data_IF_156756267161
#
_entry.id   IF_156756267161
#
_cell.length_a   1.000
_cell.length_b   1.000
_cell.length_c   1.000
_cell.angle_alpha   90.00
_cell.angle_beta   90.00
_cell.angle_gamma   90.00
#
_symmetry.space_group_name_H-M   'P 1'
#
loop_
_entity.id
_entity.type
_entity.pdbx_description
1 polymer ?
#
# COMPACT_ATOMS: atom_id res chain seq x y z
N UNK A 1 -20.71 33.06 -26.02
CA UNK A 1 -20.03 31.82 -26.58
C UNK A 1 -19.28 30.98 -25.19
N UNK A 2 -20.54 30.04 -24.88
CA UNK A 2 -20.08 29.84 -23.44
C UNK A 2 -19.16 28.57 -23.95
N UNK A 3 -17.97 28.29 -23.95
CA UNK A 3 -17.10 26.98 -24.00
C UNK A 3 -17.57 25.93 -22.61
N UNK A 4 -18.45 24.96 -22.73
CA UNK A 4 -18.68 23.90 -21.73
C UNK A 4 -16.85 23.40 -21.90
N UNK A 5 -16.18 23.78 -21.01
CA UNK A 5 -15.20 23.03 -20.29
C UNK A 5 -15.70 21.66 -19.61
N UNK A 6 -15.41 20.41 -20.17
CA UNK A 6 -15.77 19.20 -20.20
C UNK A 6 -14.97 19.09 -19.39
N UNK A 7 -15.75 18.38 -18.17
CA UNK A 7 -14.71 18.08 -16.55
C UNK A 7 -14.70 16.39 -17.21
N UNK A 8 -13.22 16.03 -16.88
CA UNK A 8 -13.18 15.32 -16.37
C UNK A 8 -12.10 14.01 -18.12
N UNK A 9 -11.47 14.54 -18.33
CA UNK A 9 -10.80 13.49 -19.36
C UNK A 9 -9.88 12.38 -18.07
N UNK A 10 -11.30 11.33 -18.01
CA UNK A 10 -11.13 10.36 -17.13
C UNK A 10 -11.91 9.38 -18.37
N UNK A 11 -10.96 8.37 -19.10
CA UNK A 11 -12.15 7.40 -19.92
C UNK A 11 -12.99 6.92 -19.12
N UNK A 12 -14.17 6.99 -19.26
CA UNK A 12 -15.02 6.59 -18.85
C UNK A 12 -15.68 4.67 -18.70
N UNK A 13 -14.83 4.21 -19.06
CA UNK A 13 -14.80 2.99 -19.32
C UNK A 13 -13.97 2.07 -18.45
N UNK A 14 -12.96 2.66 -17.91
CA UNK A 14 -12.28 1.96 -16.55
C UNK A 14 -13.21 2.14 -15.53
N UNK A 15 -13.86 1.24 -15.23
CA UNK A 15 -14.31 1.02 -13.51
C UNK A 15 -12.82 0.52 -12.56
N UNK A 16 -12.45 1.98 -12.03
CA UNK A 16 -11.39 1.44 -11.57
C UNK A 16 -11.91 1.51 -9.78
N UNK A 17 -12.22 0.46 -10.11
CA UNK A 17 -12.01 0.09 -8.45
C UNK A 17 -11.49 0.66 -7.75
N UNK A 18 -12.11 1.31 -6.41
CA UNK A 18 -10.88 2.10 -5.55
C UNK A 18 -9.81 1.02 -5.14
N UNK A 19 -8.40 1.45 -5.22
CA UNK A 19 -7.33 0.41 -5.19
C UNK A 19 -7.76 -0.77 -3.66
N UNK A 20 -6.63 -1.52 -4.28
CA UNK A 20 -7.16 -2.80 -3.00
C UNK A 20 -5.94 -2.51 -1.88
N UNK A 21 -5.05 -1.81 -2.59
CA UNK A 21 -3.37 -1.19 -1.29
C UNK A 21 -3.62 0.26 -0.81
N UNK A 22 -3.12 -0.36 0.14
CA UNK A 22 -2.60 1.32 1.18
C UNK A 22 -1.43 1.13 1.17
N UNK A 23 -0.64 2.01 1.07
CA UNK A 23 1.02 2.50 1.50
C UNK A 23 0.44 3.57 2.26
N UNK A 24 1.21 3.44 4.10
CA UNK A 24 0.98 3.97 5.08
C UNK A 24 2.68 4.10 5.48
N UNK A 25 2.47 5.79 5.72
CA UNK A 25 4.08 5.89 5.81
C UNK A 25 4.30 6.76 6.94
N UNK A 26 4.95 6.30 8.31
CA UNK A 26 5.12 6.53 9.47
C UNK A 26 6.65 6.95 9.74
N UNK A 27 6.89 8.90 9.61
CA UNK A 27 8.65 9.12 9.77
C UNK A 27 8.37 10.74 9.95
N UNK A 28 9.37 10.42 11.06
CA UNK A 28 9.40 11.53 11.60
C UNK A 28 9.79 13.07 10.73
N UNK A 29 10.84 12.45 9.66
CA UNK A 29 11.75 13.39 8.62
C UNK A 29 11.11 12.98 7.25
N UNK A 30 9.46 12.54 6.68
CA UNK A 30 8.79 12.68 5.76
C UNK A 30 8.69 13.46 4.92
N UNK A 31 8.32 15.02 5.75
CA UNK A 31 8.50 16.11 5.53
C UNK A 31 9.66 17.02 4.98
N UNK A 32 10.99 16.44 5.29
CA UNK A 32 12.54 16.83 4.70
C UNK A 32 12.53 16.90 3.80
N UNK A 33 13.00 17.80 2.49
CA UNK A 33 12.84 17.67 1.57
C UNK A 33 14.61 16.78 1.15
N UNK A 34 15.04 17.25 1.78
CA UNK A 34 17.40 16.64 2.01
C UNK A 34 16.54 14.74 2.00
N UNK A 35 15.47 14.25 2.58
CA UNK A 35 15.57 13.23 2.92
C UNK A 35 14.61 12.34 2.01
N UNK A 36 14.87 11.06 1.82
CA UNK A 36 13.97 10.06 1.21
C UNK A 36 13.77 10.31 -0.27
N UNK A 37 14.67 11.15 -0.76
CA UNK A 37 14.96 11.87 -2.47
C UNK A 37 14.81 10.63 -3.10
N UNK A 38 14.96 9.22 -3.20
CA UNK A 38 14.57 7.87 -4.28
C UNK A 38 13.17 7.43 -3.73
N UNK A 39 12.86 7.41 -2.51
CA UNK A 39 11.92 6.94 -2.16
C UNK A 39 10.39 7.89 -2.64
N UNK A 40 10.19 8.91 -2.69
CA UNK A 40 9.47 10.22 -2.69
C UNK A 40 9.13 10.04 -4.42
N UNK A 41 10.37 10.19 -5.00
CA UNK A 41 9.96 9.53 -6.62
C UNK A 41 9.72 8.42 -7.12
N UNK A 42 9.47 7.80 -6.13
CA UNK A 42 8.86 6.65 -6.88
C UNK A 42 7.92 6.30 -7.28
N UNK A 43 6.86 7.91 -6.52
CA UNK A 43 5.93 7.74 -6.45
C UNK A 43 5.14 9.11 -8.00
N UNK A 44 4.10 8.50 -7.84
CA UNK A 44 3.44 9.50 -8.94
C UNK A 44 2.34 10.18 -8.59
N UNK A 45 2.03 11.50 -8.46
CA UNK A 45 0.73 11.91 -8.49
C UNK A 45 0.43 12.88 -9.38
N UNK A 46 -1.16 12.90 -9.12
CA UNK A 46 -1.87 14.11 -9.93
C UNK A 46 -3.00 15.26 -8.77
N UNK A 47 -1.85 14.96 -7.53
CA UNK A 47 -3.19 15.86 -6.32
C UNK A 47 -2.40 17.15 -6.69
N UNK A 48 -1.62 18.00 -7.53
CA UNK A 48 -1.82 19.51 -7.65
C UNK A 48 -2.96 19.68 -9.20
N UNK A 49 -4.28 20.30 -8.60
CA UNK A 49 -4.73 20.52 -9.74
C UNK A 49 -4.69 21.10 -11.13
N UNK A 50 -3.38 21.61 -11.04
CA UNK A 50 -2.68 22.41 -12.26
C UNK A 50 -2.34 21.14 -13.32
N UNK A 51 -2.37 20.05 -12.68
CA UNK A 51 -0.90 19.12 -13.64
C UNK A 51 -2.45 17.99 -13.84
N UNK A 52 -3.03 18.29 -15.34
CA UNK A 52 -3.97 16.90 -15.81
C UNK A 52 -3.38 15.36 -15.90
N UNK A 53 -1.72 15.53 -15.51
CA UNK A 53 -0.92 14.06 -16.01
C UNK A 53 -0.18 13.95 -14.61
N UNK A 54 -0.02 12.45 -14.60
CA UNK A 54 0.64 11.93 -13.63
C UNK A 54 2.02 12.60 -13.87
N UNK A 55 2.28 13.19 -12.63
CA UNK A 55 4.14 13.70 -12.26
C UNK A 55 4.36 13.34 -11.39
N UNK A 56 5.94 13.19 -11.30
CA UNK A 56 6.81 12.40 -10.34
C UNK A 56 6.17 13.47 -8.84
N UNK A 57 6.19 12.50 -7.50
CA UNK A 57 5.61 13.29 -6.29
C UNK A 57 6.99 13.91 -6.00
N UNK A 58 6.30 15.15 -5.72
CA UNK A 58 7.20 16.10 -4.78
C UNK A 58 7.41 16.59 -3.47
N UNK A 59 8.11 17.13 -2.86
CA UNK A 59 7.57 17.86 -1.45
C UNK A 59 6.17 18.55 -1.07
N UNK A 60 6.20 19.72 -2.24
CA UNK A 60 4.20 19.82 -1.95
C UNK A 60 3.52 18.37 -1.66
N UNK A 61 3.27 17.89 -2.51
CA UNK A 61 2.47 16.40 -2.70
C UNK A 61 2.67 15.72 -1.10
N UNK A 62 3.55 15.64 -0.58
CA UNK A 62 3.82 14.94 1.18
C UNK A 62 3.79 16.25 2.14
N UNK A 63 3.96 17.30 1.69
CA UNK A 63 2.95 18.65 2.75
C UNK A 63 1.50 18.48 2.49
N UNK A 64 1.19 18.32 1.33
CA UNK A 64 0.14 18.13 1.33
C UNK A 64 -0.71 16.67 1.91
N UNK A 65 -0.52 15.89 1.67
CA UNK A 65 -0.46 14.44 2.47
C UNK A 65 -0.69 14.63 3.75
N UNK A 66 0.68 15.10 4.77
CA UNK A 66 0.72 15.36 6.22
C UNK A 66 -0.50 16.61 7.17
N UNK A 67 -0.79 17.45 5.60
CA UNK A 67 -1.84 18.47 6.48
C UNK A 67 -3.29 17.88 6.34
N UNK A 68 -3.47 17.12 4.62
CA UNK A 68 -5.48 16.46 4.75
C UNK A 68 -5.26 15.56 5.75
N UNK A 69 -4.31 14.61 6.09
CA UNK A 69 -4.17 13.72 6.97
C UNK A 69 -5.17 11.93 6.18
N UNK A 70 -5.51 12.54 4.93
CA UNK A 70 -6.28 11.36 4.30
C UNK A 70 -5.22 10.61 2.84
N UNK A 71 -5.88 9.41 2.59
CA UNK A 71 -5.42 8.86 1.66
C UNK A 71 -5.48 9.68 0.44
N UNK A 72 -4.32 9.43 -0.43
CA UNK A 72 -4.30 9.69 -1.42
C UNK A 72 -4.23 9.09 -2.88
N UNK A 73 -4.83 9.00 -4.09
CA UNK A 73 -4.28 8.02 -4.76
C UNK A 73 -2.89 8.73 -5.57
N UNK A 74 -1.79 7.85 -5.82
CA UNK A 74 -0.74 7.66 -6.21
C UNK A 74 -0.72 6.33 -7.37
N UNK A 75 0.86 6.47 -8.38
CA UNK A 75 1.11 5.63 -8.91
C UNK A 75 2.54 5.20 -8.42
N UNK A 76 2.76 4.07 -8.29
CA UNK A 76 3.84 3.41 -7.83
C UNK A 76 3.88 2.15 -8.70
N UNK A 77 4.94 2.14 -9.66
CA UNK A 77 5.85 0.70 -10.33
C UNK A 77 4.83 0.76 -11.11
N UNK A 78 3.79 1.61 -12.21
CA UNK A 78 3.10 1.44 -12.82
C UNK A 78 1.59 1.36 -12.22
N UNK A 79 1.17 1.06 -10.66
CA UNK A 79 0.16 0.46 -10.04
C UNK A 79 -0.36 1.77 -10.15
N UNK A 80 -1.58 1.90 -9.89
CA UNK A 80 -3.03 2.81 -9.00
C UNK A 80 -2.89 2.33 -7.32
N UNK A 81 -2.38 2.54 -6.22
CA UNK A 81 -2.02 2.54 -5.27
C UNK A 81 -2.79 3.55 -4.37
N UNK A 82 -3.16 3.56 -3.04
CA UNK A 82 -3.34 4.54 -2.29
C UNK A 82 -1.91 5.05 -0.87
N UNK A 83 -2.14 6.33 -1.08
CA UNK A 83 -1.00 6.62 -0.01
C UNK A 83 -1.28 7.71 1.19
N UNK A 84 -1.14 7.64 1.81
CA UNK A 84 -0.93 8.50 3.50
C UNK A 84 0.24 7.96 4.41
N UNK A 85 0.65 9.47 4.84
CA UNK A 85 1.47 9.64 5.43
C UNK A 85 1.25 10.74 6.80
N UNK A 86 2.27 9.94 7.91
CA UNK A 86 2.18 10.73 9.17
C UNK A 86 3.89 10.79 9.65
N UNK A 87 3.50 11.72 10.83
CA UNK A 87 4.59 12.08 11.69
C UNK A 87 3.81 11.90 13.01
N UNK A 88 3.11 11.57 13.29
CA UNK A 88 2.48 11.38 14.35
C UNK A 88 2.00 9.78 14.67
N UNK A 89 2.60 9.02 15.56
CA UNK A 89 2.22 6.89 15.98
C UNK A 89 1.11 7.47 16.21
N UNK A 90 -0.09 8.50 17.13
CA UNK A 90 -1.45 8.37 17.22
C UNK A 90 -2.00 7.95 16.28
N UNK A 91 -2.06 8.98 15.43
CA UNK A 91 -2.76 9.41 13.79
C UNK A 91 -2.15 8.16 12.84
N UNK A 92 -1.10 7.94 13.10
CA UNK A 92 -0.75 6.25 12.17
C UNK A 92 -1.91 5.65 12.81
N UNK A 93 -1.93 4.95 13.70
CA UNK A 93 -2.49 3.83 14.22
C UNK A 93 -3.99 4.00 13.96
N UNK A 94 -5.06 5.29 14.76
CA UNK A 94 -6.41 5.35 13.99
C UNK A 94 -6.17 5.16 12.26
N UNK A 95 -5.30 5.38 11.83
CA UNK A 95 -5.45 4.84 9.89
C UNK A 95 -5.90 3.30 9.95
N UNK A 96 -5.20 2.14 10.55
CA UNK A 96 -4.85 0.92 10.74
C UNK A 96 -6.80 0.29 11.10
N UNK A 97 -7.30 1.20 12.07
CA UNK A 97 -8.58 1.06 11.72
C UNK A 97 -9.62 1.01 11.18
N UNK A 98 -9.16 2.42 10.48
CA UNK A 98 -9.58 3.06 9.48
C UNK A 98 -10.12 2.61 8.17
N UNK A 99 -9.14 1.92 7.61
CA UNK A 99 -8.52 1.29 6.48
C UNK A 99 -7.89 -0.47 6.49
N UNK A 100 -8.50 -0.63 7.52
CA UNK A 100 -8.64 -2.58 8.08
C UNK A 100 -8.75 -3.08 6.50
N UNK A 101 -9.50 -3.02 5.95
CA UNK A 101 -10.37 -3.66 4.70
C UNK A 101 -9.36 -3.71 3.22
N UNK A 102 -7.79 -2.62 3.67
CA UNK A 102 -7.12 -2.79 2.70
C UNK A 102 -6.11 -3.70 2.37
N UNK A 103 -5.08 -3.86 1.66
CA UNK A 103 -3.93 -4.37 1.85
C UNK A 103 -2.90 -3.45 2.04
N UNK A 104 -2.61 -3.33 3.38
CA UNK A 104 -1.50 -2.56 3.67
C UNK A 104 0.06 -2.71 3.44
N UNK A 105 0.38 -1.83 3.21
CA UNK A 105 1.63 -1.90 3.29
C UNK A 105 2.35 -0.77 4.12
N UNK A 106 3.37 -0.78 4.86
CA UNK A 106 3.54 -0.26 6.10
C UNK A 106 5.07 0.13 6.00
N UNK A 107 5.31 1.64 5.95
CA UNK A 107 6.73 2.35 5.96
C UNK A 107 7.08 2.85 7.39
N UNK A 108 8.32 2.70 7.76
CA UNK A 108 8.45 3.17 9.47
C UNK A 108 10.17 3.42 9.33
N UNK A 109 10.55 4.68 10.12
CA UNK A 109 11.84 4.42 10.59
C UNK A 109 11.82 3.34 12.02
N UNK A 110 13.02 2.86 12.12
CA UNK A 110 13.52 2.33 13.38
C UNK A 110 12.96 2.60 14.57
N UNK A 111 12.76 4.08 15.23
CA UNK A 111 12.45 4.82 15.89
C UNK A 111 10.85 4.83 16.02
N UNK A 112 10.65 5.36 14.96
CA UNK A 112 8.62 5.24 15.13
C UNK A 112 8.26 3.73 15.04
N UNK A 113 8.71 2.99 14.27
CA UNK A 113 8.67 1.52 14.21
C UNK A 113 7.95 0.78 15.50
N UNK A 114 9.23 0.75 16.23
CA UNK A 114 9.83 0.46 17.83
C UNK A 114 8.09 0.84 18.90
N UNK A 115 7.89 1.78 18.22
CA UNK A 115 6.84 2.41 19.24
C UNK A 115 5.51 1.43 18.78
N UNK A 116 5.06 1.86 17.32
CA UNK A 116 3.94 1.35 16.77
C UNK A 116 3.53 0.00 16.45
N UNK A 117 4.36 -0.54 15.99
CA UNK A 117 4.44 -2.29 15.39
C UNK A 117 4.08 -3.04 16.49
N UNK A 118 4.46 -3.07 17.58
CA UNK A 118 4.04 -4.10 18.47
C UNK A 118 2.44 -3.85 18.72
N UNK A 119 1.98 -2.48 19.10
CA UNK A 119 0.46 -2.27 19.10
C UNK A 119 -0.32 -2.49 18.08
N UNK A 120 0.17 -2.27 16.92
CA UNK A 120 -0.83 -2.84 15.95
C UNK A 120 -0.77 -3.80 15.39
N UNK A 121 0.54 -4.88 15.58
CA UNK A 121 0.55 -6.09 15.39
C UNK A 121 -0.73 -7.03 16.48
N UNK A 122 -0.74 -6.59 17.52
CA UNK A 122 -1.22 -6.91 18.54
C UNK A 122 -3.43 -6.91 18.63
N UNK A 123 -3.48 -5.11 18.00
CA UNK A 123 -4.98 -4.57 17.90
C UNK A 123 -5.02 -5.07 16.49
N UNK A 124 -3.99 -5.57 14.98
CA UNK A 124 -4.95 -5.42 14.01
C UNK A 124 -4.13 -6.56 13.68
N UNK A 125 -4.51 -7.64 13.57
CA UNK A 125 -3.41 -9.00 13.44
C UNK A 125 -3.73 -9.47 11.78
N UNK A 126 -4.95 -9.32 11.65
CA UNK A 126 -5.95 -9.58 10.39
C UNK A 126 -5.51 -8.62 9.77
N UNK A 127 -4.61 -7.40 9.47
CA UNK A 127 -4.06 -6.67 8.19
C UNK A 127 -3.06 -7.48 7.96
N UNK A 128 -2.02 -7.93 8.57
CA UNK A 128 -1.22 -8.42 8.22
C UNK A 128 -0.77 -10.18 8.22
N UNK A 129 -2.35 -10.96 7.99
CA UNK A 129 -2.52 -12.34 7.34
C UNK A 129 -3.76 -12.35 6.54
N UNK A 130 -3.24 -13.27 5.57
CA UNK A 130 -3.89 -14.13 4.35
C UNK A 130 -5.10 -14.52 5.36
N UNK A 131 -6.25 -13.69 4.64
CA UNK A 131 -7.67 -14.49 4.89
C UNK A 131 -7.83 -15.83 4.55
N UNK A 132 -7.05 -16.19 3.67
CA UNK A 132 -7.15 -17.63 3.30
C UNK A 132 -6.06 -18.47 3.23
N UNK A 133 -4.97 -18.11 3.71
CA UNK A 133 -3.86 -19.12 4.07
C UNK A 133 -3.47 -19.18 5.27
N UNK A 134 -4.09 -18.03 5.96
CA UNK A 134 -3.64 -17.97 7.38
C UNK A 134 -2.04 -17.41 7.42
N UNK A 135 -1.55 -17.21 6.63
CA UNK A 135 0.11 -16.48 6.69
C UNK A 135 0.30 -15.25 6.67
N UNK A 136 1.21 -15.09 7.64
CA UNK A 136 1.56 -13.70 8.00
C UNK A 136 1.95 -12.97 6.49
N UNK A 137 1.77 -11.69 6.49
CA UNK A 137 2.34 -10.61 5.34
C UNK A 137 3.77 -10.04 6.36
N UNK A 138 4.27 -10.30 5.30
CA UNK A 138 6.31 -9.16 5.21
C UNK A 138 5.52 -8.06 4.72
N UNK A 139 4.63 -7.36 5.50
CA UNK A 139 4.57 -5.98 5.06
C UNK A 139 4.63 -4.80 5.95
N UNK A 140 5.76 -4.77 6.75
CA UNK A 140 6.35 -3.69 7.61
C UNK A 140 7.68 -3.59 7.10
N UNK A 141 8.08 -2.59 6.26
CA UNK A 141 9.23 -2.07 5.68
C UNK A 141 9.52 -0.96 7.06
N UNK A 142 10.99 -1.24 7.79
CA UNK A 142 11.70 -0.35 8.77
C UNK A 142 12.58 0.22 7.89
N UNK A 143 12.55 1.61 7.71
CA UNK A 143 14.11 1.99 7.00
C UNK A 143 15.05 2.69 8.46
N UNK A 144 16.21 2.09 8.01
CA UNK A 144 16.68 2.60 9.07
C UNK A 144 18.55 2.62 8.93
N UNK A 145 19.02 3.52 9.49
CA UNK A 145 21.11 3.54 9.26
C UNK A 145 21.14 2.28 10.00
N UNK A 146 20.97 1.49 10.95
CA UNK A 146 21.64 0.89 11.97
C UNK A 146 20.71 -0.40 12.04
N UNK A 147 20.53 -1.39 11.38
CA UNK A 147 19.34 -2.58 11.61
C UNK A 147 19.92 -3.19 12.89
N UNK A 148 21.11 -3.33 13.46
CA UNK A 148 21.26 -4.17 14.40
C UNK A 148 21.20 -3.11 15.55
N UNK A 149 20.66 -2.23 15.78
CA UNK A 149 20.32 -1.31 17.09
C UNK A 149 18.79 -1.93 16.70
N UNK A 150 18.00 -2.34 15.98
CA UNK A 150 16.38 -2.64 15.84
C UNK A 150 15.89 -3.51 16.15
N UNK A 151 17.20 -4.87 15.71
CA UNK A 151 16.52 -6.24 15.70
C UNK A 151 15.83 -6.59 17.41
N UNK A 152 16.90 -6.03 18.17
CA UNK A 152 15.81 -6.27 19.85
C UNK A 152 14.61 -6.07 19.79
N UNK A 153 14.11 -5.06 19.79
CA UNK A 153 12.27 -5.32 18.92
C UNK A 153 11.94 -5.82 18.27
N UNK A 154 12.52 -5.53 16.99
CA UNK A 154 11.62 -6.38 16.28
C UNK A 154 11.85 -8.06 15.83
N UNK A 155 12.76 -8.44 16.61
CA UNK A 155 12.68 -10.08 16.93
C UNK A 155 11.62 -10.60 17.02
N UNK A 156 10.44 -10.21 17.65
CA UNK A 156 9.39 -10.92 18.35
C UNK A 156 9.01 -11.06 16.89
N UNK A 157 9.17 -10.49 15.73
CA UNK A 157 7.92 -9.36 14.83
C UNK A 157 8.90 -10.16 13.32
N UNK A 158 9.80 -10.88 13.31
CA UNK A 158 10.62 -11.26 11.88
C UNK A 158 9.39 -11.70 10.52
N UNK A 159 8.23 -12.30 10.72
CA UNK A 159 7.20 -13.00 9.93
C UNK A 159 6.38 -11.93 9.51
N UNK A 160 6.95 -10.42 10.06
CA UNK A 160 5.92 -9.19 9.25
C UNK A 160 7.01 -8.16 9.13
N UNK A 161 8.10 -8.12 9.40
CA UNK A 161 9.00 -6.93 9.55
C UNK A 161 10.38 -7.20 8.81
N UNK A 162 10.56 -6.20 7.99
CA UNK A 162 11.39 -6.24 6.69
C UNK A 162 12.35 -4.94 7.46
N UNK A 163 13.79 -5.37 7.12
CA UNK A 163 14.15 -3.55 7.55
C UNK A 163 15.61 -3.69 6.83
N UNK A 164 15.92 -2.07 6.25
CA UNK A 164 16.65 -1.41 4.91
C UNK A 164 17.33 -0.66 5.40
N UNK A 165 18.46 -0.28 5.00
CA UNK A 165 19.55 0.62 5.00
C UNK A 165 19.37 1.56 3.27
N UNK A 166 18.94 1.04 2.71
CA UNK A 166 19.00 1.63 1.71
C UNK A 166 17.50 1.35 1.06
N UNK A 167 17.24 2.56 0.40
CA UNK A 167 15.70 2.96 -0.23
C UNK A 167 15.57 1.89 -1.45
N UNK A 168 16.91 1.86 -2.37
CA UNK A 168 16.31 1.28 -3.45
C UNK A 168 16.08 -0.58 -3.13
N UNK A 169 16.87 -1.19 -1.91
CA UNK A 169 16.31 -2.21 -1.77
C UNK A 169 15.03 -2.70 -1.11
N UNK A 170 14.22 -1.38 -0.55
CA UNK A 170 12.79 -1.45 -0.04
C UNK A 170 12.07 -1.06 -0.94
N UNK A 171 12.42 -0.26 -1.94
CA UNK A 171 11.07 0.05 -3.24
C UNK A 171 11.42 -1.15 -3.96
N UNK A 172 12.47 -1.69 -4.31
CA UNK A 172 12.37 -3.61 -5.30
C UNK A 172 11.52 -4.42 -4.29
N UNK A 173 11.73 -4.47 -2.84
CA UNK A 173 11.14 -5.51 -2.31
C UNK A 173 9.49 -5.28 -2.33
N UNK A 174 9.28 -3.87 -1.86
CA UNK A 174 8.03 -3.27 -2.37
C UNK A 174 7.28 -4.10 -3.10
N UNK A 175 7.84 -3.37 -4.30
CA UNK A 175 7.44 -4.11 -5.88
C UNK A 175 7.24 -5.49 -6.25
N UNK A 176 8.26 -6.00 -5.37
CA UNK A 176 7.82 -7.58 -5.55
C UNK A 176 6.84 -8.25 -4.85
N UNK A 177 6.38 -7.46 -3.58
CA UNK A 177 5.87 -8.07 -2.50
C UNK A 177 4.07 -7.63 -3.33
N UNK A 178 4.09 -6.88 -4.12
CA UNK A 178 2.77 -5.88 -4.62
C UNK A 178 2.75 -6.65 -6.07
N UNK A 179 3.97 -7.58 -7.03
CA UNK A 179 3.56 -8.35 -7.88
C UNK A 179 3.59 -9.44 -7.33
N UNK A 180 4.24 -10.01 -6.28
CA UNK A 180 3.15 -11.82 -5.57
C UNK A 180 2.04 -11.33 -4.89
N UNK A 181 1.46 -9.94 -4.39
CA UNK A 181 -0.09 -10.37 -4.20
C UNK A 181 -0.78 -10.38 -5.40
N UNK A 182 -0.45 -9.74 -6.63
CA UNK A 182 -1.46 -9.64 -7.77
C UNK A 182 -1.65 -11.28 -8.64
N UNK A 183 -0.64 -11.78 -8.48
CA UNK A 183 -0.02 -13.12 -8.98
C UNK A 183 -0.67 -13.70 -8.67
N UNK A 184 -0.69 -14.01 -7.04
CA UNK A 184 -1.66 -14.98 -6.30
C UNK A 184 -3.46 -14.76 -6.34
N UNK A 185 -3.48 -13.41 -6.40
CA UNK A 185 -4.57 -12.93 -6.57
C UNK A 185 -5.64 -13.40 -7.71
N UNK A 186 -4.42 -13.17 -9.00
CA UNK A 186 -5.01 -13.68 -10.25
C UNK A 186 -4.86 -15.35 -9.91
N UNK A 187 -4.04 -15.98 -9.39
CA UNK A 187 -4.42 -17.57 -9.40
C UNK A 187 -5.75 -18.30 -8.79
N UNK A 188 -6.09 -17.22 -7.75
CA UNK A 188 -7.25 -17.30 -6.97
C UNK A 188 -8.55 -17.36 -7.44
N UNK A 189 -8.15 -16.35 -8.45
CA UNK A 189 -9.46 -15.99 -9.19
C UNK A 189 -10.16 -16.83 -10.42
N UNK A 190 -8.72 -17.56 -11.22
CA UNK A 190 -8.66 -18.20 -12.61
C UNK A 190 -8.91 -19.58 -11.53
N UNK A 191 -9.01 -20.43 -10.01
CA UNK A 191 -8.93 -21.31 -9.88
C UNK A 191 -10.55 -21.54 -9.53
N UNK A 192 -11.25 -20.45 -8.97
CA UNK A 192 -12.27 -20.15 -8.52
C UNK A 192 -13.31 -20.16 -9.68
N UNK A 193 -12.67 -19.70 -11.26
CA UNK A 193 -13.25 -19.27 -11.96
C UNK A 193 -13.33 -21.03 -12.84
N UNK A 194 -12.36 -21.70 -12.84
CA UNK A 194 -12.88 -23.23 -13.24
C UNK A 194 -13.69 -23.88 -12.46
N UNK A 195 -13.71 -23.75 -10.92
CA UNK A 195 -14.52 -24.51 -10.54
C UNK A 195 -16.28 -24.41 -10.63
N UNK A 196 -16.25 -22.83 -10.81
CA UNK A 196 -17.53 -22.71 -11.81
C UNK A 196 -18.00 -22.49 -12.60
N UNK A 197 -17.22 -22.96 -13.41
CA UNK A 197 -17.56 -23.47 -15.19
C UNK A 197 -17.70 -25.14 -14.90
N UNK A 198 -16.90 -25.64 -14.10
CA UNK A 198 -16.72 -27.02 -13.82
C UNK A 198 -18.63 -27.83 -13.51
N UNK A 199 -18.72 -26.72 -12.26
CA UNK A 199 -19.81 -26.90 -12.07
C UNK A 199 -21.40 -26.74 -12.29
N UNK A 200 -21.57 -25.83 -13.60
CA UNK A 200 -22.40 -25.54 -14.51
C UNK A 200 -22.43 -26.52 -15.75
N UNK A 201 -20.96 -26.58 -16.12
CA UNK A 201 -20.86 -28.08 -16.66
C UNK A 201 -21.53 -29.45 -16.29
N UNK A 202 -21.26 -29.94 -15.43
CA UNK A 202 -22.01 -30.83 -14.19
C UNK A 202 -23.58 -30.65 -14.05
N UNK A 203 -24.16 -29.55 -13.60
CA UNK A 203 -25.62 -29.45 -14.32
C UNK A 203 -26.27 -29.24 -14.86
N UNK A 204 -25.27 -28.86 -16.46
CA UNK A 204 -26.14 -29.07 -17.51
C UNK A 204 -25.93 -30.67 -18.09
N UNK A 205 -25.39 -31.72 -17.13
CA UNK A 205 -24.92 -32.88 -17.63
C UNK A 205 -25.95 -33.87 -16.94
N UNK A 206 -26.60 -32.90 -16.03
CA UNK A 206 -27.31 -34.13 -14.53
C UNK A 206 -28.51 -33.25 -15.07
N UNK A 207 -29.23 -32.86 -16.20
CA UNK A 207 -30.42 -32.45 -16.39
C UNK A 207 -31.31 -33.07 -17.56
N UNK A 208 -29.85 -33.91 -18.65
CA UNK A 208 -30.30 -34.64 -19.84
C UNK A 208 -30.52 -36.19 -19.73
N UNK A 209 -30.47 -36.80 -18.54
CA UNK A 209 -30.59 -37.68 -18.12
C UNK A 209 -31.87 -38.33 -17.10
#
# INVERSE_FOLDING_TARGET
MSDDFSSSVIPEDYDYKTPDHLIIWLDAHIGDPEKYHNLKRSFSSNIDPRNQTWTMFTDTDIDYLLRVGEAQPVKFGGVLVLLIAFTDPNACYQAFATYSDKRILFITSGTLGKQIVPRILKDFPQVFTDPVANVSYNTIYVFCGYISANIPWAMPFLDYVLMFTHEADLLLRMTCDMAKYYLTKADRLYTDGDLLSTRQTRRTLSRVY
#
